data_IF_746380336955
#
_entry.id   IF_746380336955
#
_cell.length_a   1.000
_cell.length_b   1.000
_cell.length_c   1.000
_cell.angle_alpha   90.00
_cell.angle_beta   90.00
_cell.angle_gamma   90.00
#
_symmetry.space_group_name_H-M   'P 1'
#
loop_
_entity.id
_entity.type
_entity.pdbx_description
1 polymer ?
#
# COMPACT_ATOMS: atom_id res chain seq x y z
N UNK A 1 -3.92 36.54 14.23
CA UNK A 1 -3.71 34.59 14.22
C UNK A 1 -4.37 34.29 15.76
N UNK A 2 -5.04 33.89 15.97
CA UNK A 2 -5.30 32.93 17.00
C UNK A 2 -4.99 31.48 16.83
N UNK A 3 -4.43 30.76 18.25
CA UNK A 3 -4.35 29.34 18.41
C UNK A 3 -5.18 28.29 17.85
N UNK A 4 -6.68 28.80 17.99
CA UNK A 4 -7.70 27.72 17.70
C UNK A 4 -7.63 27.68 16.10
N UNK A 5 -7.05 29.13 15.33
CA UNK A 5 -7.89 29.11 14.13
C UNK A 5 -6.65 28.09 13.56
N UNK A 6 -4.94 28.17 13.61
CA UNK A 6 -4.55 27.42 13.55
C UNK A 6 -4.21 25.99 13.30
N UNK A 7 -4.94 25.29 14.76
CA UNK A 7 -4.92 24.29 14.86
C UNK A 7 -6.33 23.34 14.05
N UNK A 8 -6.78 24.48 13.60
CA UNK A 8 -8.51 24.31 12.47
C UNK A 8 -7.26 24.10 11.13
N UNK A 9 -6.44 24.44 10.89
CA UNK A 9 -5.74 24.66 9.54
C UNK A 9 -5.43 23.60 9.50
N UNK A 10 -4.26 23.49 10.13
CA UNK A 10 -3.39 21.79 10.15
C UNK A 10 -4.53 21.16 10.54
N UNK A 11 -5.13 20.66 10.60
CA UNK A 11 -6.69 18.90 11.06
C UNK A 11 -6.76 19.79 9.60
N UNK A 12 -7.22 20.41 8.87
CA UNK A 12 -7.57 20.33 7.99
C UNK A 12 -7.21 19.85 6.63
N UNK A 13 -5.71 20.65 6.62
CA UNK A 13 -4.05 19.62 5.90
C UNK A 13 -3.95 18.11 6.31
N UNK A 14 -4.17 17.70 7.01
CA UNK A 14 -3.96 16.30 7.74
C UNK A 14 -5.12 15.38 6.88
N UNK A 15 -6.47 16.16 6.81
CA UNK A 15 -7.53 15.29 6.58
C UNK A 15 -7.56 15.38 4.94
N UNK A 16 -6.97 16.74 4.68
CA UNK A 16 -6.85 16.66 2.75
C UNK A 16 -5.73 15.61 2.43
N UNK A 17 -5.02 15.56 2.76
CA UNK A 17 -3.62 14.59 2.79
C UNK A 17 -4.05 13.18 2.95
N UNK A 18 -4.89 12.65 4.18
CA UNK A 18 -5.53 11.48 3.99
C UNK A 18 -6.31 10.92 3.16
N UNK A 19 -7.25 12.18 3.10
CA UNK A 19 -8.36 11.18 1.95
C UNK A 19 -7.37 11.48 0.53
N UNK A 20 -6.27 11.96 0.12
CA UNK A 20 -5.93 11.96 -1.23
C UNK A 20 -5.17 11.02 -1.35
N UNK A 21 -4.30 10.45 0.23
CA UNK A 21 -3.78 9.81 0.23
C UNK A 21 -4.15 8.15 -0.20
N UNK A 22 -5.52 7.98 0.62
CA UNK A 22 -5.91 6.80 0.43
C UNK A 22 -7.14 6.57 -1.26
N UNK A 23 -7.81 7.86 -1.26
CA UNK A 23 -8.46 7.86 -3.04
C UNK A 23 -7.44 7.11 -3.74
N UNK A 24 -6.14 8.30 -4.02
CA UNK A 24 -5.04 8.06 -4.97
C UNK A 24 -4.50 6.47 -4.96
N UNK A 25 -4.38 6.05 -3.71
CA UNK A 25 -3.71 4.39 -3.34
C UNK A 25 -4.51 3.40 -4.08
N UNK A 26 -5.82 3.67 -3.76
CA UNK A 26 -6.72 2.58 -3.90
C UNK A 26 -6.76 2.76 -4.96
N UNK A 27 -7.35 3.90 -6.10
CA UNK A 27 -7.07 3.91 -7.73
C UNK A 27 -5.77 2.98 -8.37
N UNK A 28 -4.67 3.66 -7.93
CA UNK A 28 -3.13 3.14 -8.53
C UNK A 28 -3.24 1.60 -8.19
N UNK A 29 -3.63 1.20 -7.04
CA UNK A 29 -3.53 -0.69 -6.84
C UNK A 29 -4.42 -1.10 -7.50
N UNK A 30 -5.49 -0.39 -7.53
CA UNK A 30 -6.89 -0.82 -8.53
C UNK A 30 -6.02 -1.52 -9.87
N UNK A 31 -5.94 -0.44 -10.49
CA UNK A 31 -5.45 -0.20 -12.14
C UNK A 31 -4.29 -1.17 -12.38
N UNK A 32 -3.40 -1.27 -11.00
CA UNK A 32 -2.09 -2.04 -11.56
C UNK A 32 -2.72 -3.47 -11.31
N UNK A 33 -3.27 -3.60 -10.06
CA UNK A 33 -3.85 -5.53 -10.04
C UNK A 33 -4.68 -5.56 -11.66
N UNK A 34 -5.69 -5.14 -12.10
CA UNK A 34 -5.97 -5.43 -13.38
C UNK A 34 -5.18 -5.27 -14.21
N UNK A 35 -3.70 -4.52 -14.58
CA UNK A 35 -3.21 -4.67 -15.76
C UNK A 35 -2.58 -5.87 -15.39
N UNK A 36 -1.66 -5.84 -14.21
CA UNK A 36 -0.31 -6.70 -14.04
C UNK A 36 -0.47 -7.58 -13.23
N UNK A 37 -1.27 -8.37 -12.62
CA UNK A 37 -2.00 -8.94 -10.73
C UNK A 37 -0.62 -7.97 -9.90
N UNK A 38 -1.26 -7.65 -9.13
CA UNK A 38 -0.65 -7.29 -7.71
C UNK A 38 -0.04 -7.97 -6.86
N UNK A 39 -0.69 -9.38 -6.56
CA UNK A 39 -0.38 -10.27 -5.72
C UNK A 39 -0.51 -11.99 -6.42
N UNK A 40 0.60 -12.51 -5.81
CA UNK A 40 0.27 -14.14 -6.55
C UNK A 40 -0.52 -14.53 -5.93
N UNK A 41 -0.85 -15.74 -6.24
CA UNK A 41 -1.44 -17.11 -5.80
C UNK A 41 -2.04 -17.33 -4.83
N UNK A 42 -2.76 -17.96 -3.96
CA UNK A 42 -2.72 -18.26 -2.30
C UNK A 42 -1.64 -18.97 -2.40
N UNK A 43 -1.38 -20.23 -3.31
CA UNK A 43 -0.72 -21.36 -2.94
C UNK A 43 0.84 -21.05 -3.55
N UNK A 44 0.97 -19.77 -4.02
CA UNK A 44 2.32 -19.70 -4.19
C UNK A 44 2.91 -18.65 -3.09
N UNK A 45 1.99 -17.94 -2.42
CA UNK A 45 2.22 -16.94 -1.22
C UNK A 45 2.61 -18.46 0.06
N UNK A 46 2.05 -19.68 -0.01
CA UNK A 46 1.68 -20.39 0.99
C UNK A 46 3.47 -21.40 1.08
N UNK A 47 3.74 -21.56 -0.24
CA UNK A 47 5.05 -22.38 -1.02
C UNK A 47 6.10 -21.36 -0.40
N UNK A 48 6.32 -20.16 -0.40
CA UNK A 48 7.08 -19.06 -0.30
C UNK A 48 7.76 -18.04 -1.70
N UNK A 49 7.84 -16.74 -1.35
CA UNK A 49 8.05 -16.35 -2.62
C UNK A 49 9.41 -16.50 -2.84
N UNK A 50 10.07 -16.46 -2.11
CA UNK A 50 11.16 -16.67 -2.19
C UNK A 50 11.85 -18.31 -3.38
N UNK A 51 10.86 -19.04 -3.21
CA UNK A 51 10.92 -20.30 -3.79
C UNK A 51 10.18 -20.31 -5.02
N UNK A 52 9.05 -19.68 -5.00
CA UNK A 52 8.14 -19.17 -6.16
C UNK A 52 8.75 -18.25 -6.85
N UNK A 53 9.13 -17.10 -6.68
CA UNK A 53 9.50 -16.12 -7.60
C UNK A 53 11.41 -15.72 -7.83
N UNK A 54 12.12 -16.65 -6.59
CA UNK A 54 13.27 -16.80 -6.83
C UNK A 54 14.38 -17.63 -6.73
N UNK A 55 13.78 -18.96 -6.72
CA UNK A 55 13.80 -19.99 -7.11
C UNK A 55 15.11 -20.34 -5.59
N UNK A 56 15.00 -19.70 -4.61
CA UNK A 56 15.91 -19.14 -3.75
C UNK A 56 15.15 -20.10 -2.30
N UNK A 57 16.42 -20.61 -1.51
CA UNK A 57 15.51 -21.49 -0.08
C UNK A 57 16.51 -20.65 0.93
N UNK A 58 15.58 -19.51 1.78
CA UNK A 58 16.69 -18.66 2.22
C UNK A 58 17.50 -19.49 3.60
N UNK A 59 17.33 -20.96 3.90
CA UNK A 59 18.03 -21.84 4.90
C UNK A 59 17.74 -22.99 4.13
N UNK A 60 19.04 -23.95 3.60
CA UNK A 60 19.25 -25.32 3.80
C UNK A 60 19.23 -25.70 5.17
N UNK A 61 18.90 -26.62 5.89
CA UNK A 61 19.29 -27.29 7.26
C UNK A 61 19.51 -28.88 6.66
#
# INVERSE_FOLDING_TARGET
SSMGGQLYIQFYGVVVTFVFTVIASWILLKVVDQLVGLRVDEDEETEGLDLVLHDERGYDL
#
